data_IF_903763399084
#
_entry.id   IF_903763399084
#
_cell.length_a   1.000
_cell.length_b   1.000
_cell.length_c   1.000
_cell.angle_alpha   90.00
_cell.angle_beta   90.00
_cell.angle_gamma   90.00
#
_symmetry.space_group_name_H-M   'P 1'
#
loop_
_entity.id
_entity.type
_entity.pdbx_description
1 polymer ?
#
# COMPACT_ATOMS: atom_id res chain seq x y z
N UNK A 1 -14.39 4.64 -18.59
CA UNK A 1 -13.97 5.91 -19.17
C UNK A 1 -13.38 6.25 -20.87
N UNK A 2 -12.86 5.60 -21.27
CA UNK A 2 -12.14 6.10 -22.93
C UNK A 2 -13.07 5.19 -24.20
N UNK A 3 -13.55 3.92 -23.78
CA UNK A 3 -14.06 3.28 -24.45
C UNK A 3 -15.27 4.14 -24.80
N UNK A 4 -16.24 4.67 -23.50
CA UNK A 4 -17.21 5.43 -23.67
C UNK A 4 -17.33 6.74 -24.08
N UNK A 5 -16.06 7.88 -24.13
CA UNK A 5 -15.69 8.52 -24.55
C UNK A 5 -15.42 8.57 -26.23
N UNK A 6 -14.79 7.82 -26.45
CA UNK A 6 -14.39 7.81 -27.93
C UNK A 6 -15.44 7.16 -28.80
N UNK A 7 -16.25 5.95 -28.26
CA UNK A 7 -17.48 5.57 -28.81
C UNK A 7 -18.63 6.92 -28.61
N UNK A 8 -18.71 8.13 -27.87
CA UNK A 8 -19.54 9.10 -28.29
C UNK A 8 -19.19 9.79 -29.16
N UNK A 9 -17.88 10.46 -29.21
CA UNK A 9 -16.96 10.85 -30.42
C UNK A 9 -17.08 10.06 -31.85
N UNK A 10 -17.34 9.02 -31.94
CA UNK A 10 -17.66 8.34 -32.96
C UNK A 10 -19.02 8.48 -33.66
N UNK A 11 -20.25 8.52 -32.66
CA UNK A 11 -21.41 8.64 -32.90
C UNK A 11 -21.70 10.37 -32.99
N UNK A 12 -20.74 11.21 -32.82
CA UNK A 12 -20.65 12.58 -32.98
C UNK A 12 -20.70 13.07 -34.06
N UNK A 13 -19.89 12.29 -35.17
CA UNK A 13 -19.13 12.41 -36.53
C UNK A 13 -20.40 12.72 -37.55
N UNK A 14 -21.46 11.76 -37.29
CA UNK A 14 -23.09 11.69 -38.13
C UNK A 14 -23.96 11.81 -37.30
N UNK A 15 -24.10 12.29 -36.32
CA UNK A 15 -25.65 12.96 -35.25
C UNK A 15 -26.33 13.78 -34.97
N UNK A 16 -26.98 14.43 -34.75
CA UNK A 16 -27.82 15.49 -34.87
C UNK A 16 -27.02 16.75 -33.14
N UNK A 17 -26.43 17.70 -33.78
CA UNK A 17 -25.20 18.57 -32.44
C UNK A 17 -25.97 18.18 -31.14
N UNK A 18 -27.45 18.57 -31.00
CA UNK A 18 -27.91 18.82 -29.95
C UNK A 18 -28.05 17.09 -28.79
N UNK A 19 -28.32 16.09 -29.56
CA UNK A 19 -28.43 14.84 -29.11
C UNK A 19 -26.28 13.82 -28.86
N UNK A 20 -25.41 15.08 -29.80
CA UNK A 20 -24.28 14.82 -29.22
C UNK A 20 -23.72 15.37 -28.36
N UNK A 21 -24.21 16.83 -28.17
CA UNK A 21 -23.97 16.98 -26.47
C UNK A 21 -24.39 16.19 -25.22
N UNK A 22 -25.66 16.32 -25.36
CA UNK A 22 -26.21 15.15 -24.71
C UNK A 22 -25.36 13.73 -24.35
N UNK A 23 -25.09 13.26 -25.22
CA UNK A 23 -24.13 11.63 -25.13
C UNK A 23 -22.60 12.19 -24.55
N UNK A 24 -22.00 13.28 -25.26
CA UNK A 24 -20.86 13.55 -24.19
C UNK A 24 -20.86 14.23 -23.06
N UNK A 25 -21.73 14.49 -22.42
CA UNK A 25 -22.14 15.05 -21.11
C UNK A 25 -22.57 13.95 -20.16
N UNK A 26 -23.45 13.03 -20.98
CA UNK A 26 -23.68 11.78 -19.90
C UNK A 26 -22.37 10.59 -19.97
N UNK A 27 -21.74 10.78 -20.79
CA UNK A 27 -20.33 10.32 -20.64
C UNK A 27 -19.09 10.45 -20.00
N UNK A 28 -19.03 12.09 -20.33
CA UNK A 28 -18.16 13.02 -18.87
C UNK A 28 -18.69 12.17 -17.56
N UNK A 29 -20.21 12.63 -17.41
CA UNK A 29 -21.18 12.09 -15.86
C UNK A 29 -20.83 10.67 -15.61
N UNK A 30 -20.42 9.86 -16.01
CA UNK A 30 -20.67 8.44 -16.10
C UNK A 30 -19.17 8.22 -15.61
N UNK A 31 -18.02 8.53 -16.58
CA UNK A 31 -16.33 8.44 -16.34
C UNK A 31 -16.39 9.24 -14.70
N UNK A 32 -16.94 10.94 -14.66
CA UNK A 32 -16.51 10.99 -12.79
C UNK A 32 -17.07 10.13 -11.94
N UNK A 33 -18.52 9.81 -12.20
CA UNK A 33 -19.37 8.95 -10.84
C UNK A 33 -18.69 7.47 -11.07
N UNK A 34 -18.04 6.85 -12.02
CA UNK A 34 -17.17 5.54 -12.43
C UNK A 34 -16.07 6.29 -11.34
N UNK A 35 -14.61 7.32 -11.16
CA UNK A 35 -13.91 7.88 -10.70
C UNK A 35 -14.26 7.63 -9.30
N UNK A 36 -15.63 8.07 -9.03
CA UNK A 36 -15.95 8.67 -7.52
C UNK A 36 -16.18 7.52 -6.60
N UNK A 37 -17.01 6.33 -7.60
CA UNK A 37 -17.31 5.48 -7.40
C UNK A 37 -15.92 3.91 -6.89
N UNK A 38 -15.10 3.76 -7.94
CA UNK A 38 -13.73 3.29 -7.28
C UNK A 38 -13.50 3.87 -6.16
N UNK A 39 -12.69 5.41 -6.32
CA UNK A 39 -12.24 6.26 -5.12
C UNK A 39 -13.11 6.05 -3.35
N UNK A 40 -14.33 5.59 -3.68
CA UNK A 40 -15.15 5.35 -2.66
C UNK A 40 -15.04 3.98 -1.82
N UNK A 41 -14.71 3.13 -2.91
CA UNK A 41 -14.05 1.85 -2.83
C UNK A 41 -12.80 1.38 -2.30
N UNK A 42 -11.89 2.04 -2.12
CA UNK A 42 -10.47 2.36 -1.91
C UNK A 42 -9.94 1.98 -0.70
N UNK A 43 -9.07 1.07 0.27
CA UNK A 43 -8.39 0.86 1.11
C UNK A 43 -7.79 2.80 1.96
N UNK A 44 -8.61 4.10 1.16
CA UNK A 44 -8.13 5.21 1.32
C UNK A 44 -8.55 5.59 2.97
N UNK A 45 -9.67 4.95 3.28
CA UNK A 45 -10.60 4.77 4.04
C UNK A 45 -10.38 4.63 5.52
N UNK A 46 -8.94 4.05 5.28
CA UNK A 46 -8.41 2.91 6.79
C UNK A 46 -8.01 3.92 7.65
N UNK A 47 -7.84 5.28 7.93
CA UNK A 47 -7.39 6.23 9.33
C UNK A 47 -8.15 7.43 9.43
N UNK A 48 -8.93 6.95 10.27
CA UNK A 48 -10.59 8.44 10.60
C UNK A 48 -10.41 9.30 10.98
N UNK A 49 -8.70 10.02 10.94
CA UNK A 49 -9.02 11.30 10.48
C UNK A 49 -8.01 12.09 9.33
N UNK A 50 -8.07 11.13 8.55
CA UNK A 50 -7.24 11.53 7.16
C UNK A 50 -8.22 10.85 5.97
N UNK A 51 -9.94 10.25 6.50
CA UNK A 51 -10.22 9.64 5.11
C UNK A 51 -10.65 10.80 4.32
N UNK A 52 -10.85 11.92 4.31
CA UNK A 52 -11.38 13.14 3.52
C UNK A 52 -10.24 13.18 2.57
N UNK A 53 -9.16 13.48 2.99
CA UNK A 53 -7.74 13.61 2.14
C UNK A 53 -7.46 12.67 1.16
N UNK A 54 -7.62 11.14 1.47
CA UNK A 54 -7.31 9.93 1.07
C UNK A 54 -8.38 10.05 -0.51
N UNK A 55 -9.15 10.12 -0.22
CA UNK A 55 -10.25 10.12 -1.15
C UNK A 55 -10.35 11.35 -1.88
N UNK A 56 -10.27 12.26 -1.29
CA UNK A 56 -9.66 13.94 -2.42
C UNK A 56 -8.58 13.34 -3.57
N UNK A 57 -7.28 12.71 -2.62
CA UNK A 57 -6.35 12.45 -3.31
C UNK A 57 -6.15 10.94 -4.54
N UNK A 58 -6.84 10.44 -4.17
CA UNK A 58 -7.75 9.08 -4.98
C UNK A 58 -8.52 9.52 -6.06
N UNK A 59 -9.57 10.60 -5.91
CA UNK A 59 -10.07 11.18 -7.25
C UNK A 59 -9.17 12.08 -7.82
N UNK A 60 -8.23 12.76 -7.47
CA UNK A 60 -7.69 13.67 -8.31
C UNK A 60 -6.90 12.61 -8.67
N UNK A 61 -5.75 11.62 -8.43
CA UNK A 61 -4.70 10.87 -8.96
C UNK A 61 -5.74 9.80 -9.94
N UNK A 62 -6.73 9.37 -10.10
CA UNK A 62 -7.49 8.76 -11.04
C UNK A 62 -8.03 9.53 -11.99
N UNK A 63 -8.73 10.81 -11.52
CA UNK A 63 -9.26 11.96 -13.04
C UNK A 63 -8.12 12.35 -13.63
N UNK A 64 -6.48 12.45 -13.16
CA UNK A 64 -5.36 12.85 -13.82
C UNK A 64 -5.43 11.53 -15.14
N UNK A 65 -5.11 10.30 -14.31
CA UNK A 65 -5.02 9.36 -15.03
C UNK A 65 -5.99 9.28 -16.37
N UNK A 66 -7.20 9.10 -16.40
CA UNK A 66 -8.06 9.38 -17.22
C UNK A 66 -8.07 10.12 -18.12
N UNK A 67 -8.23 11.46 -17.42
CA UNK A 67 -7.58 12.65 -18.79
C UNK A 67 -6.84 12.26 -19.24
N UNK A 68 -5.29 11.92 -19.00
CA UNK A 68 -4.12 12.03 -19.71
C UNK A 68 -4.01 10.63 -20.51
N UNK A 69 -3.91 9.46 -19.89
CA UNK A 69 -4.09 8.46 -20.32
C UNK A 69 -5.08 8.08 -20.86
N UNK A 70 -6.10 8.32 -20.99
CA UNK A 70 -7.41 8.38 -21.85
C UNK A 70 -7.25 9.10 -23.30
N UNK A 71 -6.79 10.38 -22.95
CA UNK A 71 -6.45 11.15 -24.22
C UNK A 71 -5.04 10.49 -25.10
N UNK A 72 -4.20 10.14 -24.74
CA UNK A 72 -3.07 9.17 -25.68
C UNK A 72 -3.51 8.21 -26.18
N UNK A 73 -4.24 7.30 -25.70
CA UNK A 73 -4.79 6.18 -26.22
C UNK A 73 -6.22 6.96 -27.55
N UNK A 74 -6.39 7.95 -27.05
CA UNK A 74 -7.30 8.95 -28.10
C UNK A 74 -6.66 8.91 -29.01
N UNK A 75 -5.38 9.76 -28.67
CA UNK A 75 -4.49 10.46 -29.99
C UNK A 75 -3.54 9.07 -30.60
N UNK A 76 -3.62 7.86 -30.22
CA UNK A 76 -3.08 6.59 -30.88
C UNK A 76 -4.16 6.12 -31.65
N UNK A 77 -5.76 5.86 -31.12
CA UNK A 77 -6.93 5.63 -32.00
C UNK A 77 -6.70 6.75 -33.07
N UNK A 78 -6.64 7.68 -33.38
CA UNK A 78 -6.62 8.12 -34.33
C UNK A 78 -5.91 8.84 -34.94
N UNK A 79 -4.19 8.49 -34.78
CA UNK A 79 -3.02 8.72 -35.10
C UNK A 79 -2.55 7.70 -36.66
N UNK A 80 -3.62 7.16 -37.34
CA UNK A 80 -3.63 7.11 -38.98
C UNK A 80 -4.14 8.17 -39.60
N UNK A 81 -5.18 9.13 -38.97
CA UNK A 81 -6.16 10.06 -39.57
C UNK A 81 -4.68 11.22 -39.72
N UNK A 82 -4.16 11.47 -38.03
CA UNK A 82 -3.20 12.21 -38.24
C UNK A 82 -1.57 12.45 -39.21
N UNK A 83 -1.15 11.44 -39.77
CA UNK A 83 0.00 11.40 -40.32
C UNK A 83 -0.52 11.95 -42.01
N UNK A 84 -1.76 12.18 -42.75
CA UNK A 84 -2.04 12.44 -43.68
C UNK A 84 -1.39 13.88 -43.87
N UNK A 85 -0.99 14.56 -45.41
CA UNK A 85 -0.70 15.85 -44.70
C UNK A 85 -1.51 16.94 -45.18
N UNK A 86 -3.22 16.46 -45.35
CA UNK A 86 -3.84 17.46 -45.20
C UNK A 86 -4.57 17.97 -44.10
N UNK A 87 -4.23 16.95 -42.98
CA UNK A 87 -4.99 16.87 -41.69
C UNK A 87 -3.70 17.37 -40.77
N UNK A 88 -2.49 17.80 -41.19
CA UNK A 88 -1.26 18.33 -40.17
C UNK A 88 -1.71 19.30 -39.65
N UNK A 89 -2.71 20.51 -39.96
CA UNK A 89 -3.12 21.57 -39.66
C UNK A 89 -3.71 21.49 -37.89
N UNK A 90 -5.04 20.62 -38.61
CA UNK A 90 -5.98 19.72 -37.68
C UNK A 90 -5.25 19.15 -36.50
N UNK A 91 -4.44 17.96 -37.10
CA UNK A 91 -3.44 17.39 -35.98
C UNK A 91 -2.66 18.72 -35.19
N UNK A 92 -1.82 19.32 -35.47
CA UNK A 92 -1.44 20.85 -34.66
C UNK A 92 -1.82 21.10 -33.50
N UNK A 93 -3.37 21.35 -33.70
CA UNK A 93 -4.33 22.18 -33.26
C UNK A 93 -4.58 20.91 -31.54
N UNK A 94 -5.20 20.08 -32.45
CA UNK A 94 -5.58 18.66 -31.35
C UNK A 94 -3.91 18.42 -30.82
N UNK A 95 -3.61 18.30 -30.89
CA UNK A 95 -1.44 18.18 -30.03
C UNK A 95 -1.62 18.99 -29.00
N UNK A 96 -1.34 20.32 -29.72
CA UNK A 96 -1.48 21.48 -28.45
C UNK A 96 -2.12 21.27 -27.41
N UNK A 97 -3.71 21.32 -27.85
CA UNK A 97 -5.15 20.96 -26.42
C UNK A 97 -4.62 20.15 -25.83
N UNK A 98 -4.28 18.76 -26.57
CA UNK A 98 -3.83 17.72 -25.38
C UNK A 98 -2.77 18.24 -24.72
N UNK A 99 -1.68 18.40 -25.48
CA UNK A 99 -0.47 18.74 -24.39
C UNK A 99 -0.60 20.21 -23.00
N UNK A 100 -1.04 20.92 -23.10
CA UNK A 100 -2.34 21.44 -22.18
C UNK A 100 -2.63 21.01 -21.35
N UNK A 101 -3.88 20.23 -21.51
CA UNK A 101 -4.73 19.39 -20.34
C UNK A 101 -3.98 18.06 -19.78
N UNK A 102 -2.62 18.01 -21.38
CA UNK A 102 -1.80 17.05 -19.67
C UNK A 102 -0.74 17.22 -19.22
N UNK A 103 -0.32 18.35 -18.85
CA UNK A 103 0.32 19.06 -18.27
C UNK A 103 -0.35 19.10 -16.74
N UNK A 104 -2.09 20.00 -17.01
CA UNK A 104 -2.66 19.30 -15.52
C UNK A 104 -3.20 18.38 -14.98
N UNK A 105 -3.21 17.43 -16.14
CA UNK A 105 -3.67 16.12 -15.38
C UNK A 105 -2.56 15.21 -14.84
N UNK A 106 -1.35 15.15 -15.45
CA UNK A 106 0.13 15.16 -14.98
C UNK A 106 0.12 15.34 -13.57
N UNK A 107 -0.39 16.90 -13.40
CA UNK A 107 -0.01 16.87 -11.53
C UNK A 107 -0.88 16.94 -10.73
N UNK A 108 -2.14 16.45 -11.69
CA UNK A 108 -3.31 15.77 -10.79
C UNK A 108 -2.57 14.42 -10.00
N UNK A 109 -2.18 13.59 -11.10
CA UNK A 109 -1.54 12.89 -10.92
C UNK A 109 -0.75 12.23 -9.82
N UNK A 110 0.69 13.15 -9.99
CA UNK A 110 1.58 13.52 -9.14
C UNK A 110 1.26 13.80 -7.78
N UNK A 111 0.46 15.09 -7.65
CA UNK A 111 0.19 15.63 -6.05
C UNK A 111 -0.70 14.36 -5.92
N UNK A 112 -1.77 13.91 -6.45
CA UNK A 112 -2.66 12.87 -5.72
C UNK A 112 -1.75 11.37 -5.44
N UNK A 113 -0.71 10.96 -5.76
CA UNK A 113 0.42 10.00 -6.08
C UNK A 113 1.31 10.03 -4.82
N UNK A 114 1.55 11.39 -4.62
CA UNK A 114 2.43 11.27 -3.34
C UNK A 114 1.73 11.20 -2.34
N UNK A 115 0.50 12.19 -2.30
CA UNK A 115 -0.59 11.90 -1.16
C UNK A 115 -1.03 10.66 -0.85
N UNK A 116 -1.37 9.44 -1.75
CA UNK A 116 -1.42 8.23 -1.57
C UNK A 116 -0.13 7.62 -1.26
N UNK A 117 0.93 7.84 -1.62
CA UNK A 117 2.11 7.18 -1.52
C UNK A 117 2.33 7.33 0.28
N UNK A 118 2.17 8.23 0.78
CA UNK A 118 2.83 8.89 2.30
C UNK A 118 1.50 7.98 2.79
N UNK A 119 0.29 8.28 2.58
CA UNK A 119 -0.45 7.22 3.63
C UNK A 119 -0.68 5.79 3.47
N UNK A 120 -0.42 5.11 2.18
CA UNK A 120 -0.88 3.89 2.10
C UNK A 120 0.73 3.20 2.04
N UNK A 121 1.73 3.60 1.87
CA UNK A 121 3.48 3.18 2.06
C UNK A 121 3.89 3.79 3.62
N UNK A 122 3.35 4.97 4.28
CA UNK A 122 3.40 5.47 5.49
C UNK A 122 4.85 5.81 6.07
N UNK A 123 5.73 5.00 5.55
CA UNK A 123 7.21 5.58 5.70
C UNK A 123 8.23 4.95 4.10
N UNK A 124 9.72 5.79 4.65
CA UNK A 124 10.84 5.42 3.58
C UNK A 124 11.17 3.93 4.03
N UNK A 125 11.31 3.43 4.77
CA UNK A 125 11.91 2.38 5.32
C UNK A 125 10.59 1.32 4.63
N UNK A 126 9.24 1.05 5.02
CA UNK A 126 8.56 0.28 4.12
C UNK A 126 8.39 0.75 2.40
N UNK A 127 9.05 1.56 2.22
CA UNK A 127 9.18 1.57 0.67
C UNK A 127 9.96 0.73 0.09
N UNK A 128 10.94 0.37 1.06
CA UNK A 128 12.50 -0.15 0.34
C UNK A 128 12.15 -1.60 0.87
N UNK A 129 11.54 -1.89 2.07
CA UNK A 129 11.62 -3.04 2.54
C UNK A 129 10.08 -3.92 2.17
N UNK A 130 9.10 -3.21 2.36
CA UNK A 130 7.79 -3.73 1.87
C UNK A 130 7.71 -4.56 0.27
N UNK A 131 6.93 -5.29 -0.10
CA UNK A 131 6.38 -5.63 -1.39
C UNK A 131 5.69 -4.65 -1.82
N UNK A 132 4.89 -4.28 -1.50
CA UNK A 132 4.23 -3.24 -1.96
C UNK A 132 5.03 -2.20 -1.70
N UNK A 133 5.74 -1.72 -1.08
CA UNK A 133 7.05 -0.35 -1.57
C UNK A 133 7.47 -0.29 -2.82
N UNK A 134 7.88 -2.11 -3.08
CA UNK A 134 8.74 -2.41 -4.41
C UNK A 134 7.80 -2.02 -5.54
N UNK A 135 6.74 -2.77 -5.65
CA UNK A 135 6.02 -2.21 -6.57
C UNK A 135 5.34 -0.29 -6.79
N UNK A 136 5.18 0.02 -6.14
CA UNK A 136 5.34 1.57 -5.79
C UNK A 136 6.63 2.34 -6.88
N UNK A 137 8.01 1.70 -6.44
CA UNK A 137 9.11 2.30 -7.15
C UNK A 137 8.72 2.01 -8.34
N UNK A 138 8.63 0.52 -8.76
CA UNK A 138 8.26 0.19 -10.19
C UNK A 138 7.49 1.24 -10.66
N UNK A 139 6.24 1.11 -10.33
CA UNK A 139 5.37 2.27 -11.04
C UNK A 139 6.18 3.89 -11.31
N UNK A 140 6.61 4.30 -10.28
CA UNK A 140 7.68 5.78 -10.38
C UNK A 140 8.85 5.48 -11.30
N UNK A 141 9.71 4.05 -11.38
CA UNK A 141 10.31 3.97 -12.01
C UNK A 141 9.99 4.21 -13.99
N UNK A 142 8.79 3.50 -14.01
CA UNK A 142 8.04 3.38 -15.42
C UNK A 142 7.82 4.75 -15.63
N UNK A 143 7.13 5.67 -14.74
CA UNK A 143 6.66 7.19 -14.94
C UNK A 143 7.59 7.83 -15.32
N UNK A 144 8.52 7.75 -14.47
CA UNK A 144 9.59 8.99 -15.06
C UNK A 144 10.27 8.90 -16.12
N UNK A 145 10.45 7.82 -17.22
CA UNK A 145 10.57 8.37 -18.87
C UNK A 145 9.00 8.50 -19.62
N UNK A 146 8.02 8.42 -19.05
CA UNK A 146 6.76 8.82 -19.48
C UNK A 146 6.77 10.05 -19.72
N UNK A 147 7.27 11.19 -18.14
CA UNK A 147 7.47 12.09 -17.72
C UNK A 147 8.48 12.97 -18.64
N UNK A 148 9.47 12.48 -18.69
CA UNK A 148 10.82 12.96 -19.61
C UNK A 148 10.31 12.99 -21.19
N UNK A 149 9.59 12.06 -21.62
CA UNK A 149 9.45 12.00 -23.18
C UNK A 149 7.58 13.39 -23.34
N UNK A 150 7.26 13.35 -22.67
CA UNK A 150 6.06 13.75 -22.33
C UNK A 150 6.77 15.70 -22.35
N UNK A 151 7.60 15.97 -21.35
CA UNK A 151 8.31 17.12 -21.56
C UNK A 151 9.05 17.24 -22.64
N UNK A 152 9.31 16.38 -23.54
CA UNK A 152 10.38 16.39 -24.62
C UNK A 152 9.54 16.39 -25.86
N UNK A 153 8.31 15.79 -25.66
CA UNK A 153 7.13 16.26 -26.75
C UNK A 153 6.12 17.58 -26.97
N UNK A 154 6.30 18.07 -25.42
CA UNK A 154 5.56 19.62 -25.12
C UNK A 154 6.68 20.38 -25.51
N UNK A 155 7.79 20.53 -25.06
CA UNK A 155 8.89 21.76 -25.16
C UNK A 155 9.32 21.71 -26.63
N UNK A 156 9.94 20.79 -27.16
CA UNK A 156 10.75 20.32 -27.98
C UNK A 156 10.00 20.08 -29.67
N UNK A 157 9.39 18.97 -29.65
CA UNK A 157 8.34 18.48 -30.38
C UNK A 157 7.42 19.31 -30.95
N UNK A 158 6.58 19.54 -29.95
CA UNK A 158 5.18 20.85 -30.23
C UNK A 158 5.78 21.68 -30.86
N UNK A 159 6.42 22.93 -30.34
CA UNK A 159 6.50 23.77 -30.82
C UNK A 159 7.19 23.72 -32.38
N UNK A 160 8.67 22.93 -32.94
CA UNK A 160 8.79 22.37 -34.00
C UNK A 160 8.13 21.71 -34.94
N UNK A 161 6.88 21.96 -34.31
CA UNK A 161 5.94 20.98 -35.48
C UNK A 161 5.12 22.61 -36.51
N UNK A 162 5.04 23.88 -35.13
CA UNK A 162 4.84 24.97 -35.98
C UNK A 162 5.72 25.91 -36.63
N UNK A 163 6.79 25.46 -36.81
CA UNK A 163 8.26 26.41 -37.21
C UNK A 163 8.82 25.11 -38.58
N UNK A 164 8.06 24.25 -38.52
CA UNK A 164 8.80 23.18 -39.70
C UNK A 164 8.46 23.16 -41.02
N UNK A 165 9.22 23.48 -42.16
CA UNK A 165 8.96 23.43 -43.72
C UNK A 165 8.22 21.75 -43.61
N UNK A 166 8.62 21.00 -43.12
CA UNK A 166 8.07 19.55 -43.45
C UNK A 166 7.35 18.40 -41.88
N UNK A 167 5.97 19.63 -41.40
CA UNK A 167 5.37 19.34 -40.52
C UNK A 167 4.64 17.66 -40.47
N UNK A 168 4.72 17.07 -41.26
CA UNK A 168 4.35 15.46 -40.80
C UNK A 168 5.46 14.52 -40.66
N UNK A 169 6.88 14.67 -40.68
CA UNK A 169 7.71 14.09 -40.10
C UNK A 169 7.84 14.43 -38.48
N UNK A 170 7.49 15.58 -38.42
CA UNK A 170 7.51 15.98 -36.82
C UNK A 170 6.07 15.37 -35.92
N UNK A 171 5.14 15.62 -36.75
CA UNK A 171 3.66 15.20 -36.79
C UNK A 171 4.15 12.99 -36.17
N UNK A 172 5.13 12.93 -37.45
CA UNK A 172 5.21 11.32 -37.05
C UNK A 172 6.04 10.65 -35.99
N UNK A 173 6.72 11.59 -35.34
CA UNK A 173 7.81 11.09 -34.16
C UNK A 173 7.06 11.48 -33.13
N UNK A 174 6.07 12.64 -32.92
CA UNK A 174 5.10 12.32 -31.60
C UNK A 174 4.16 12.03 -31.64
N UNK A 175 3.75 10.86 -32.72
CA UNK A 175 2.90 9.86 -32.75
C UNK A 175 3.32 9.06 -32.04
N UNK A 176 4.71 8.54 -32.21
CA UNK A 176 5.56 7.55 -32.36
C UNK A 176 6.10 7.53 -30.91
N UNK A 177 6.00 8.53 -30.04
CA UNK A 177 6.58 8.87 -28.16
C UNK A 177 5.07 8.36 -27.99
N UNK A 178 4.39 9.02 -28.71
CA UNK A 178 2.57 8.63 -27.88
C UNK A 178 2.58 7.46 -27.58
N UNK A 179 2.33 6.28 -28.51
CA UNK A 179 2.48 4.70 -28.76
C UNK A 179 3.40 4.30 -27.32
N UNK A 180 4.94 4.67 -27.43
CA UNK A 180 5.64 4.33 -26.39
C UNK A 180 4.94 4.62 -24.81
N UNK A 181 4.73 5.80 -25.08
CA UNK A 181 4.02 6.51 -23.54
C UNK A 181 2.97 5.54 -23.55
N UNK A 182 2.07 5.01 -24.38
CA UNK A 182 0.90 4.80 -23.97
C UNK A 182 0.89 2.72 -23.17
N UNK A 183 2.19 2.35 -24.41
CA UNK A 183 2.64 1.44 -23.72
C UNK A 183 3.11 0.95 -22.44
N UNK A 184 3.77 1.87 -21.95
CA UNK A 184 4.33 2.29 -20.59
C UNK A 184 3.43 2.50 -19.66
N UNK A 185 2.41 3.46 -20.17
CA UNK A 185 1.26 3.56 -19.37
C UNK A 185 -0.14 2.10 -19.11
N UNK A 186 0.32 1.50 -19.88
CA UNK A 186 -0.33 0.27 -20.04
C UNK A 186 0.10 -0.75 -18.61
N UNK A 187 1.38 -0.66 -18.93
CA UNK A 187 1.83 -1.47 -18.01
C UNK A 187 2.30 -1.10 -16.29
N UNK A 188 2.26 0.44 -16.38
CA UNK A 188 1.75 0.73 -14.96
C UNK A 188 -0.01 0.89 -14.57
N UNK A 189 -0.26 0.59 -15.02
CA UNK A 189 -2.15 0.53 -14.65
C UNK A 189 -2.54 -1.03 -14.53
N UNK A 190 -1.11 -2.05 -15.07
CA UNK A 190 -1.24 -3.49 -14.73
C UNK A 190 -0.75 -3.40 -13.07
N UNK A 191 0.63 -2.65 -13.01
CA UNK A 191 1.01 -2.30 -11.50
C UNK A 191 -0.03 -1.79 -10.86
N UNK A 192 -0.91 -1.16 -10.97
CA UNK A 192 -1.80 -0.31 -9.96
C UNK A 192 -2.98 -1.33 -9.91
N UNK A 193 -3.35 -1.97 -10.69
CA UNK A 193 -4.57 -3.45 -10.40
C UNK A 193 -3.96 -4.08 -9.64
N UNK A 194 -2.20 -4.32 -10.08
CA UNK A 194 -1.40 -5.63 -9.09
C UNK A 194 -1.86 -5.02 -7.18
N UNK A 195 -1.71 -3.37 -7.10
CA UNK A 195 -1.79 -2.68 -5.57
C UNK A 195 -3.02 -2.98 -4.95
N UNK A 196 -4.01 -2.86 -6.28
CA UNK A 196 -5.61 -2.95 -5.31
C UNK A 196 -6.05 -4.11 -5.25
N UNK A 197 -5.04 -5.67 -5.40
CA UNK A 197 -5.19 -6.76 -4.62
C UNK A 197 -4.18 -7.17 -3.86
N UNK A 198 -3.28 -6.17 -2.84
CA UNK A 198 -2.31 -5.82 -2.13
C UNK A 198 -2.93 -5.40 -0.81
N UNK A 199 -2.05 -5.83 0.44
CA UNK A 199 -2.33 -5.19 1.40
C UNK A 199 -1.39 -3.98 1.39
N UNK A 200 -1.82 -2.63 1.73
CA UNK A 200 -0.96 -1.48 2.12
C UNK A 200 0.23 -1.44 3.00
N UNK A 201 1.00 -1.15 3.07
CA UNK A 201 2.43 -1.32 3.48
C UNK A 201 2.42 -0.13 5.21
N UNK A 202 1.05 0.79 4.73
CA UNK A 202 0.73 0.97 6.37
C UNK A 202 -0.17 0.40 6.97
N UNK A 203 -0.65 -0.32 6.41
CA UNK A 203 -1.94 -1.35 7.30
C UNK A 203 -1.13 -2.46 7.44
N UNK A 204 -0.32 -2.96 6.80
CA UNK A 204 0.23 -4.23 7.19
C UNK A 204 1.12 -3.72 8.74
N UNK A 205 0.73 -3.95 9.99
CA UNK A 205 1.48 -3.95 11.33
C UNK A 205 2.70 -4.06 10.79
N UNK A 206 4.11 -3.18 11.10
CA UNK A 206 4.86 -3.41 10.63
C UNK A 206 5.51 -4.69 11.50
N UNK A 207 5.57 -6.08 11.23
CA UNK A 207 5.68 -7.05 11.35
C UNK A 207 6.48 -7.12 13.15
N UNK A 208 6.61 -7.65 14.15
CA UNK A 208 7.15 -6.95 15.26
C UNK A 208 8.26 -6.10 15.16
N UNK A 209 8.65 -5.03 14.79
CA UNK A 209 9.63 -4.32 15.28
C UNK A 209 9.59 -4.22 16.92
N UNK A 210 8.75 -4.68 17.32
CA UNK A 210 9.33 -5.30 18.50
C UNK A 210 9.01 -6.29 19.49
N UNK A 211 9.40 -6.34 20.88
CA UNK A 211 9.06 -8.13 21.06
C UNK A 211 8.24 -8.66 20.36
N UNK A 212 8.09 -10.06 20.33
CA UNK A 212 7.19 -11.26 20.12
C UNK A 212 6.71 -11.06 21.28
N UNK A 213 5.40 -10.89 21.27
CA UNK A 213 4.38 -10.55 22.55
C UNK A 213 3.57 -11.22 22.79
N UNK A 214 3.17 -12.10 23.73
CA UNK A 214 1.80 -12.62 24.13
C UNK A 214 0.98 -11.96 25.22
N UNK A 215 -0.74 -11.71 25.16
CA UNK A 215 -1.39 -11.09 26.15
C UNK A 215 -2.27 -12.14 26.41
N UNK A 216 -2.62 -12.06 27.89
CA UNK A 216 -3.56 -12.61 28.65
C UNK A 216 -4.03 -11.79 29.91
N UNK A 217 -5.33 -12.01 30.07
CA UNK A 217 -5.83 -11.79 30.90
C UNK A 217 -6.82 -12.81 31.88
N UNK A 218 -6.40 -12.73 33.36
CA UNK A 218 -6.20 -13.80 34.26
C UNK A 218 -6.95 -12.88 35.38
N UNK A 219 -8.08 -13.31 36.34
CA UNK A 219 -8.07 -12.74 37.52
C UNK A 219 -7.75 -12.20 37.93
N UNK A 220 -7.88 -10.91 37.31
CA UNK A 220 -8.52 -9.50 37.21
C UNK A 220 -7.10 -8.51 36.88
N UNK A 221 -6.22 -9.61 36.31
CA UNK A 221 -4.32 -9.55 36.16
C UNK A 221 -4.26 -9.45 34.26
N UNK A 222 -3.33 -8.66 33.66
CA UNK A 222 -3.21 -8.65 32.39
C UNK A 222 -1.94 -9.07 32.63
N UNK A 223 -1.50 -10.03 31.51
CA UNK A 223 0.24 -10.84 31.90
C UNK A 223 0.49 -10.79 30.72
N UNK A 224 1.51 -9.20 30.12
CA UNK A 224 2.13 -9.39 29.01
C UNK A 224 3.40 -10.41 28.99
N UNK A 225 3.54 -10.82 27.93
CA UNK A 225 4.71 -11.82 27.76
C UNK A 225 5.80 -11.35 26.84
N UNK A 226 6.74 -10.93 26.83
CA UNK A 226 7.76 -10.60 25.74
C UNK A 226 8.68 -11.93 25.20
N UNK A 227 8.89 -12.15 24.21
CA UNK A 227 10.23 -13.08 23.80
C UNK A 227 10.96 -12.68 22.68
N UNK A 228 12.23 -12.68 23.57
CA UNK A 228 13.19 -12.62 22.39
C UNK A 228 14.61 -13.45 22.48
N UNK A 229 14.91 -13.64 21.16
CA UNK A 229 14.72 -13.04 19.44
C UNK A 229 13.10 -13.68 19.63
N UNK A 230 11.77 -12.99 18.83
CA UNK A 230 10.94 -13.42 18.02
C UNK A 230 11.32 -15.31 17.68
N UNK A 231 10.09 -16.46 18.14
CA UNK A 231 10.44 -17.69 18.61
C UNK A 231 9.94 -18.24 17.32
N UNK A 232 10.91 -17.71 16.93
CA UNK A 232 10.86 -18.62 15.12
C UNK A 232 11.50 -20.00 14.54
N UNK A 233 12.59 -19.83 15.10
CA UNK A 233 13.70 -21.17 15.23
C UNK A 233 13.52 -22.50 16.39
N UNK A 234 14.30 -23.13 16.51
CA UNK A 234 14.96 -23.51 18.07
C UNK A 234 16.21 -22.72 18.05
N UNK A 235 15.93 -22.23 19.10
CA UNK A 235 17.27 -22.20 20.05
C UNK A 235 16.84 -21.14 22.04
N UNK A 236 17.84 -20.02 22.00
CA UNK A 236 17.72 -19.74 23.18
C UNK A 236 16.91 -18.48 23.55
N UNK A 237 16.05 -18.42 24.53
CA UNK A 237 14.62 -17.29 24.17
C UNK A 237 14.60 -16.21 25.65
N UNK A 238 14.95 -15.56 25.73
CA UNK A 238 14.62 -14.78 26.98
C UNK A 238 13.02 -14.11 26.62
N UNK A 239 12.20 -14.65 28.05
CA UNK A 239 11.37 -14.46 28.21
C UNK A 239 11.05 -12.97 29.51
N UNK A 240 10.50 -11.78 29.37
CA UNK A 240 10.05 -10.87 30.23
C UNK A 240 8.63 -11.25 30.82
N UNK A 241 8.17 -10.92 31.36
CA UNK A 241 6.63 -10.99 32.03
C UNK A 241 6.59 -9.83 32.69
N UNK A 242 5.36 -9.17 32.50
CA UNK A 242 5.24 -7.86 32.96
C UNK A 242 3.53 -8.31 33.72
N UNK A 243 3.38 -8.27 34.79
CA UNK A 243 2.02 -8.08 35.21
C UNK A 243 1.65 -6.53 35.98
N UNK A 244 0.38 -6.66 35.40
CA UNK A 244 -0.72 -5.51 35.57
C UNK A 244 -2.29 -5.68 36.04
N UNK A 245 -2.53 -4.49 36.48
CA UNK A 245 -4.29 -4.82 36.33
C UNK A 245 -4.66 -4.02 35.21
N UNK A 246 -5.60 -5.73 35.15
CA UNK A 246 -6.79 -5.72 33.45
C UNK A 246 -7.40 -4.19 33.53
N UNK A 247 -7.79 -3.57 35.06
CA UNK A 247 -8.98 -2.81 34.85
C UNK A 247 -8.63 -1.36 34.51
N UNK A 248 -7.29 -1.16 34.62
CA UNK A 248 -6.81 0.05 34.87
C UNK A 248 -4.72 0.22 33.98
N UNK A 249 -4.72 -0.84 33.84
CA UNK A 249 -3.43 -0.36 33.30
C UNK A 249 -2.18 -0.42 34.83
N UNK A 250 -2.75 -0.31 35.55
CA UNK A 250 -1.36 -0.09 36.71
C UNK A 250 -0.47 -1.37 37.35
N UNK A 251 0.93 -1.33 37.14
CA UNK A 251 1.26 -2.11 37.48
C UNK A 251 1.02 -3.01 38.84
N UNK A 252 1.46 -4.65 38.88
CA UNK A 252 0.85 -5.33 39.93
C UNK A 252 2.13 -5.84 40.64
N UNK A 253 2.58 -5.34 41.93
CA UNK A 253 3.45 -5.34 42.33
C UNK A 253 3.37 -6.69 43.96
N UNK A 254 2.63 -7.64 43.93
CA UNK A 254 2.16 -8.41 44.67
C UNK A 254 2.58 -9.87 44.32
N UNK A 255 3.12 -10.01 43.15
CA UNK A 255 3.66 -11.37 42.81
C UNK A 255 5.23 -11.85 43.02
N UNK A 256 5.29 -13.14 43.72
CA UNK A 256 6.58 -13.67 43.96
C UNK A 256 6.42 -14.81 43.52
N UNK A 257 7.98 -15.22 43.49
CA UNK A 257 8.23 -16.94 43.22
C UNK A 257 7.30 -17.22 42.00
N UNK A 258 8.23 -16.71 40.86
CA UNK A 258 7.46 -16.73 39.36
C UNK A 258 8.13 -18.07 38.66
N UNK A 259 7.66 -19.00 38.56
CA UNK A 259 8.08 -20.55 37.83
C UNK A 259 6.90 -20.63 36.13
N UNK A 260 7.84 -21.03 35.26
CA UNK A 260 7.49 -21.34 34.32
C UNK A 260 7.64 -22.92 33.54
N UNK A 261 6.94 -23.66 33.22
CA UNK A 261 6.89 -24.99 32.31
C UNK A 261 6.40 -25.08 31.24
N UNK A 262 7.58 -25.01 30.54
CA UNK A 262 7.69 -25.53 28.78
C UNK A 262 7.43 -27.19 28.67
N UNK A 263 6.39 -27.24 27.66
CA UNK A 263 6.28 -28.64 27.12
C UNK A 263 5.84 -28.69 26.04
N UNK A 264 6.44 -29.84 25.39
CA UNK A 264 6.42 -29.53 23.36
C UNK A 264 4.73 -30.62 23.63
N UNK A 265 4.22 -30.17 22.68
CA UNK A 265 2.49 -30.63 22.54
C UNK A 265 2.58 -32.04 21.62
N UNK A 266 3.91 -31.93 20.54
CA UNK A 266 3.55 -33.02 19.25
C UNK A 266 5.01 -33.23 18.86
N UNK A 267 5.85 -33.95 18.93
CA UNK A 267 5.69 -35.39 19.84
C UNK A 267 5.99 -35.21 20.94
N UNK A 268 5.12 -35.29 22.31
CA UNK A 268 4.58 -35.05 23.48
C UNK A 268 6.42 -35.23 24.15
N UNK A 269 6.92 -34.22 24.98
CA UNK A 269 8.07 -34.81 25.80
C UNK A 269 8.00 -34.25 27.04
N UNK A 270 9.27 -35.14 28.19
CA UNK A 270 8.60 -34.36 29.60
C UNK A 270 8.71 -33.12 29.72
N UNK A 271 8.31 -32.55 30.06
CA UNK A 271 7.59 -30.94 30.88
C UNK A 271 9.23 -30.60 31.72
N UNK A 272 10.02 -29.52 31.09
CA UNK A 272 10.42 -28.75 31.27
C UNK A 272 10.22 -27.71 32.46
N UNK A 273 10.60 -27.58 33.85
CA UNK A 273 9.84 -26.29 35.00
C UNK A 273 11.14 -25.61 35.62
N UNK A 274 11.37 -24.74 35.37
CA UNK A 274 12.31 -23.50 35.61
C UNK A 274 11.84 -22.37 36.23
N UNK A 275 12.58 -21.69 37.36
CA UNK A 275 12.43 -20.65 38.09
C UNK A 275 12.79 -19.26 37.62
N UNK A 276 11.42 -18.24 37.73
CA UNK A 276 11.75 -16.95 36.86
C UNK A 276 12.44 -16.50 37.91
N UNK A 277 13.61 -15.57 37.14
CA UNK A 277 14.04 -14.57 37.95
C UNK A 277 13.16 -13.14 38.14
N UNK A 278 13.44 -12.52 39.52
CA UNK A 278 12.61 -10.99 39.94
C UNK A 278 11.42 -11.30 40.98
N UNK A 279 10.92 -10.72 41.72
CA UNK A 279 10.60 -9.46 40.79
C UNK A 279 11.57 -8.37 40.34
N UNK A 280 11.89 -7.93 39.37
CA UNK A 280 12.85 -6.64 39.24
C UNK A 280 12.22 -5.80 39.12
N UNK A 281 12.75 -4.05 39.05
CA UNK A 281 12.57 -2.84 38.98
C UNK A 281 12.51 -2.31 40.24
N UNK A 282 12.59 -0.87 40.44
CA UNK A 282 11.98 0.08 41.52
C UNK A 282 10.66 0.92 41.09
N UNK A 283 9.68 0.15 41.16
CA UNK A 283 8.99 -0.50 42.05
C UNK A 283 8.94 -2.10 41.76
N UNK A 284 8.92 -3.30 41.88
CA UNK A 284 9.17 -4.22 41.53
C UNK A 284 8.26 -4.92 40.64
N UNK A 285 8.13 -4.93 39.40
CA UNK A 285 6.79 -5.52 38.98
C UNK A 285 6.86 -6.40 37.28
N UNK A 286 8.35 -6.74 37.20
CA UNK A 286 8.11 -7.61 35.96
C UNK A 286 9.20 -8.99 36.60
N UNK A 287 8.93 -10.42 35.95
CA UNK A 287 9.96 -11.37 35.94
C UNK A 287 10.72 -11.92 34.61
N UNK A 288 11.92 -12.34 35.02
CA UNK A 288 12.32 -12.90 33.53
C UNK A 288 12.93 -14.01 33.21
N UNK A 289 13.03 -14.65 32.25
CA UNK A 289 13.87 -15.95 32.52
C UNK A 289 14.86 -16.43 30.76
N UNK A 290 15.75 -16.15 30.84
CA UNK A 290 16.68 -17.25 29.66
C UNK A 290 16.57 -18.59 29.67
N UNK A 291 16.20 -19.25 28.58
CA UNK A 291 15.67 -20.93 28.69
C UNK A 291 16.02 -20.86 27.53
N UNK A 292 16.56 -22.78 27.42
CA UNK A 292 16.65 -23.10 26.44
C UNK A 292 16.20 -24.50 25.90
N UNK A 293 14.79 -24.24 26.70
CA UNK A 293 13.98 -25.26 26.88
C UNK A 293 13.19 -25.72 24.95
N UNK A 294 12.90 -24.77 24.57
CA UNK A 294 12.45 -24.30 23.26
C UNK A 294 12.98 -24.71 22.25
N UNK A 295 14.06 -25.99 22.33
CA UNK A 295 14.62 -26.77 21.64
C UNK A 295 14.39 -27.36 20.18
N UNK A 296 13.43 -27.75 19.77
CA UNK A 296 12.53 -28.61 19.53
C UNK A 296 11.50 -27.88 18.36
N UNK A 297 11.46 -28.26 17.40
CA UNK A 297 9.90 -27.72 16.26
C UNK A 297 9.04 -27.99 16.86
N UNK A 298 7.90 -27.72 16.63
CA UNK A 298 6.47 -27.62 17.41
C UNK A 298 5.83 -26.75 18.33
N UNK A 299 4.52 -27.16 18.50
CA UNK A 299 4.22 -26.53 19.33
C UNK A 299 4.14 -26.66 20.95
N UNK A 300 4.81 -25.33 21.12
CA UNK A 300 5.21 -25.49 22.95
C UNK A 300 4.06 -24.71 23.89
N UNK A 301 4.01 -25.69 24.68
CA UNK A 301 2.68 -24.99 25.69
C UNK A 301 3.26 -24.20 27.01
N UNK A 302 3.49 -23.43 27.45
CA UNK A 302 4.46 -22.71 28.48
C UNK A 302 3.12 -22.11 29.50
N UNK A 303 3.43 -23.10 30.92
CA UNK A 303 2.61 -23.11 31.65
C UNK A 303 3.18 -21.86 32.88
N UNK A 304 3.01 -20.73 32.66
CA UNK A 304 2.96 -19.56 34.42
C UNK A 304 2.17 -19.53 35.42
N UNK A 305 3.25 -20.09 36.51
CA UNK A 305 2.50 -19.68 37.79
C UNK A 305 3.59 -18.60 38.84
N UNK A 306 2.31 -17.92 39.33
CA UNK A 306 3.16 -16.58 40.19
C UNK A 306 2.11 -17.23 41.71
N UNK A 307 2.85 -16.61 42.91
CA UNK A 307 2.72 -16.91 44.18
C UNK A 307 2.04 -15.24 43.97
N UNK A 308 0.77 -15.40 45.00
CA UNK A 308 -0.13 -14.06 44.51
C UNK A 308 -0.37 -13.38 46.51
N UNK A 309 0.10 -12.54 46.56
CA UNK A 309 0.17 -12.24 47.95
C UNK A 309 -1.17 -11.68 48.66
N UNK A 310 -2.12 -10.83 47.62
CA UNK A 310 -3.37 -10.84 47.65
C UNK A 310 -4.82 -11.95 47.46
N UNK A 311 -4.18 -12.86 46.82
CA UNK A 311 -5.41 -13.67 46.52
C UNK A 311 -4.17 -15.45 45.86
N UNK A 312 -5.16 -16.25 45.78
CA UNK A 312 -4.44 -17.84 45.26
C UNK A 312 -3.69 -17.18 44.21
N UNK A 313 -2.56 -18.52 43.75
CA UNK A 313 -1.64 -18.74 42.85
C UNK A 313 -2.41 -18.23 41.39
N UNK A 314 -1.65 -17.28 40.85
CA UNK A 314 -2.12 -16.92 38.96
C UNK A 314 -1.28 -17.66 38.24
N UNK A 315 -2.01 -18.54 37.67
CA UNK A 315 -1.61 -19.37 36.56
C UNK A 315 -1.98 -19.50 35.08
N UNK A 316 -1.00 -18.88 34.37
CA UNK A 316 -1.61 -18.72 32.64
C UNK A 316 -0.79 -19.29 31.54
N UNK A 317 -1.61 -20.13 30.53
CA UNK A 317 -1.02 -20.55 30.03
C UNK A 317 -0.34 -20.01 28.61
N UNK A 318 0.33 -19.92 27.71
CA UNK A 318 0.35 -19.42 26.73
C UNK A 318 1.32 -20.37 25.67
N UNK A 319 1.00 -20.24 24.37
CA UNK A 319 1.25 -21.21 23.25
C UNK A 319 2.06 -20.88 22.37
N UNK A 320 3.41 -21.45 21.88
CA UNK A 320 4.51 -20.46 21.36
C UNK A 320 4.72 -21.66 20.05
N UNK A 321 4.92 -21.36 18.58
CA UNK A 321 5.03 -22.30 17.40
C UNK A 321 6.74 -22.36 17.56
N UNK A 322 7.39 -23.02 16.88
CA UNK A 322 8.93 -23.43 16.52
C UNK A 322 8.63 -23.88 15.60
N UNK A 323 9.40 -23.64 14.72
CA UNK A 323 9.52 -24.12 12.93
C UNK A 323 11.26 -25.04 12.90
N UNK A 324 11.34 -26.21 12.11
CA UNK A 324 12.45 -26.33 11.99
C UNK A 324 13.43 -25.20 11.37
N UNK A 325 14.42 -24.94 11.74
CA UNK A 325 15.78 -24.24 11.15
C UNK A 325 15.79 -25.07 9.61
N UNK A 326 15.30 -24.06 8.73
CA UNK A 326 15.82 -24.27 7.32
C UNK A 326 17.41 -24.41 6.93
#
# INVERSE_FOLDING_TARGET
MFAFLSRAFAVSRGGNPEKTAWTIQAAIFAALAAVVAGSLGTHAAAVPALTALGIAADAAHFGGIGLWFGGLAGIVSISRFFREPETAPLARIVLGRFSRMAAYAVGLVLAGGIVLAVLLVGSLDALVTSSYGWVVLAKVGLFAPMLALGAYNRYRLVPKTAESERPTEAVRRIVGNVRFETSLGIAVLVLAGLLTSMTPAAAVPAGPVGPFALDLVKDGLKVHSEVYPPPTTVGAYTLTLLLNYASNGTPFYLARNGTAQFTLTDPPRPPVKENLSGPHGNPSNHFSITTTALSSPGVWKIDLNFRRLDSFDLRVTFYVTIKAGG
#
